data_IF_420851442189
#
_entry.id   IF_420851442189
#
_cell.length_a   1.000
_cell.length_b   1.000
_cell.length_c   1.000
_cell.angle_alpha   90.00
_cell.angle_beta   90.00
_cell.angle_gamma   90.00
#
_symmetry.space_group_name_H-M   'P 1'
#
loop_
_entity.id
_entity.type
_entity.pdbx_description
1 polymer ?
#
# COMPACT_ATOMS: atom_id res chain seq x y z
N UNK A 1 -32.02 -0.63 7.79
CA UNK A 1 -30.84 0.43 7.99
C UNK A 1 -29.30 -0.14 7.93
N UNK A 2 -28.57 -0.12 6.54
CA UNK A 2 -27.55 -0.82 6.51
C UNK A 2 -26.91 -0.27 7.43
N UNK A 3 -26.18 -0.71 8.30
CA UNK A 3 -24.97 -0.39 9.06
C UNK A 3 -23.83 -0.29 8.25
N UNK A 4 -23.67 0.79 8.04
CA UNK A 4 -22.42 1.25 6.71
C UNK A 4 -21.35 0.72 7.48
N UNK A 5 -20.21 0.08 6.88
CA UNK A 5 -19.32 -0.67 7.25
C UNK A 5 -18.20 0.47 7.40
N UNK A 6 -18.13 1.03 7.90
CA UNK A 6 -17.17 2.48 8.33
C UNK A 6 -15.81 2.30 8.96
N UNK A 7 -15.73 0.76 9.79
CA UNK A 7 -14.70 0.20 10.21
C UNK A 7 -14.21 -0.35 9.66
N UNK A 8 -14.49 -1.24 7.91
CA UNK A 8 -13.68 -2.06 7.39
C UNK A 8 -13.72 -0.76 6.38
N UNK A 9 -14.51 0.10 5.36
CA UNK A 9 -13.68 1.02 4.44
C UNK A 9 -12.75 2.02 5.22
N UNK A 10 -12.95 2.20 6.61
CA UNK A 10 -11.72 3.18 7.52
C UNK A 10 -10.42 2.14 7.35
N UNK A 11 -10.47 1.00 7.98
CA UNK A 11 -9.41 0.21 7.70
C UNK A 11 -8.44 0.10 6.57
N UNK A 12 -9.58 -0.26 5.48
CA UNK A 12 -8.95 -0.24 3.90
C UNK A 12 -7.95 1.17 3.73
N UNK A 13 -8.58 2.26 3.67
CA UNK A 13 -8.15 2.90 3.70
C UNK A 13 -7.04 4.08 4.36
N UNK A 14 -7.53 4.14 5.67
CA UNK A 14 -6.24 4.47 6.62
C UNK A 14 -5.18 3.41 6.83
N UNK A 15 -5.27 2.01 6.50
CA UNK A 15 -4.17 1.31 6.53
C UNK A 15 -3.15 1.24 5.55
N UNK A 16 -3.86 1.68 4.08
CA UNK A 16 -3.47 1.83 2.63
C UNK A 16 -2.47 3.04 3.30
N UNK A 17 -2.86 4.34 3.77
CA UNK A 17 -2.45 5.58 3.69
C UNK A 17 -1.49 5.70 4.87
N UNK A 18 -1.68 4.93 5.60
CA UNK A 18 -0.43 5.08 6.80
C UNK A 18 0.87 4.13 6.31
N UNK A 19 0.21 2.87 5.11
CA UNK A 19 1.57 2.32 4.53
C UNK A 19 2.28 2.83 4.03
N UNK A 20 2.03 4.27 3.53
CA UNK A 20 2.58 4.99 2.41
C UNK A 20 2.82 6.89 2.93
N UNK A 21 2.88 6.27 4.49
CA UNK A 21 3.21 7.52 5.22
C UNK A 21 4.98 7.74 5.21
N UNK A 22 5.16 7.15 5.05
CA UNK A 22 7.25 6.81 4.58
C UNK A 22 7.60 7.33 3.55
N UNK A 23 6.71 7.23 2.14
CA UNK A 23 6.92 7.63 1.43
C UNK A 23 7.12 9.56 1.00
N UNK A 24 6.10 9.77 1.49
CA UNK A 24 5.74 11.20 2.00
C UNK A 24 6.65 11.90 2.46
N UNK A 25 7.26 11.12 3.58
CA UNK A 25 8.47 11.98 4.64
C UNK A 25 9.61 11.57 3.55
N UNK A 26 9.96 10.98 2.90
CA UNK A 26 11.29 10.42 1.96
C UNK A 26 10.87 11.94 0.62
N UNK A 27 9.71 11.96 0.29
CA UNK A 27 9.38 13.14 -0.58
C UNK A 27 9.53 14.40 0.01
N UNK A 28 9.57 14.74 1.03
CA UNK A 28 9.91 15.88 2.00
C UNK A 28 10.92 15.78 1.95
N UNK A 29 11.94 15.10 2.25
CA UNK A 29 13.60 14.91 2.91
C UNK A 29 14.23 14.96 1.55
N UNK A 30 13.96 14.48 -0.13
CA UNK A 30 14.44 14.74 -0.95
C UNK A 30 14.14 16.01 -1.54
N UNK A 31 13.18 16.79 -1.31
CA UNK A 31 12.84 18.28 -1.90
C UNK A 31 14.17 19.12 -0.93
N UNK A 32 13.94 18.78 0.29
CA UNK A 32 15.30 19.46 1.29
C UNK A 32 17.04 18.93 0.35
N UNK A 33 16.91 17.66 0.50
CA UNK A 33 18.12 18.07 -0.20
C UNK A 33 18.27 18.35 -1.37
N UNK A 34 17.31 19.15 -2.54
CA UNK A 34 17.65 19.21 -3.52
C UNK A 34 17.72 18.42 -4.54
N UNK A 35 16.78 17.26 -4.52
CA UNK A 35 17.18 15.91 -5.02
C UNK A 35 15.61 16.07 -5.73
N UNK A 36 15.22 17.07 -6.72
CA UNK A 36 14.07 17.47 -7.14
C UNK A 36 13.23 15.78 -7.75
N UNK A 37 14.25 15.46 -8.48
CA UNK A 37 13.84 14.20 -9.23
C UNK A 37 13.30 13.04 -8.73
N UNK A 38 14.02 12.68 -7.01
CA UNK A 38 13.87 11.40 -6.44
C UNK A 38 12.05 12.16 -5.93
N UNK A 39 12.14 13.68 -5.34
CA UNK A 39 11.06 13.74 -4.75
C UNK A 39 9.57 13.85 -5.36
N UNK A 40 9.98 13.84 -7.55
CA UNK A 40 9.23 13.87 -8.04
C UNK A 40 8.56 12.06 -7.77
N UNK A 41 9.40 11.63 -8.58
CA UNK A 41 9.18 10.20 -8.26
C UNK A 41 8.46 9.36 -6.88
N UNK A 42 8.40 10.34 -5.94
CA UNK A 42 7.80 9.82 -4.84
C UNK A 42 6.53 10.68 -4.62
N UNK A 43 6.43 12.03 -5.01
CA UNK A 43 4.81 12.45 -5.43
C UNK A 43 4.31 11.48 -6.21
N UNK A 44 3.91 11.30 -7.61
CA UNK A 44 4.04 10.15 -8.58
C UNK A 44 3.51 9.13 -7.89
N UNK A 45 4.54 8.22 -6.92
CA UNK A 45 4.19 6.73 -6.19
C UNK A 45 2.73 7.01 -5.38
N UNK A 46 3.00 8.63 -4.48
CA UNK A 46 1.42 8.27 -3.85
C UNK A 46 0.04 8.96 -4.23
N UNK A 47 0.30 9.43 -5.67
CA UNK A 47 -0.72 9.60 -6.40
C UNK A 47 -1.41 8.22 -6.77
N UNK A 48 -0.28 7.56 -7.57
CA UNK A 48 -0.69 6.24 -7.94
C UNK A 48 -1.31 5.45 -7.11
N UNK A 49 -0.92 5.33 -5.50
CA UNK A 49 -0.91 4.50 -4.52
C UNK A 49 -2.41 4.80 -4.13
N UNK A 50 -2.73 6.35 -4.21
CA UNK A 50 -4.10 6.73 -3.59
C UNK A 50 -4.87 6.44 -4.31
N UNK A 51 -4.97 6.71 -6.00
CA UNK A 51 -5.51 6.40 -7.25
C UNK A 51 -5.66 4.61 -7.23
N UNK A 52 -4.35 3.58 -7.12
CA UNK A 52 -4.98 2.41 -6.79
C UNK A 52 -5.96 1.99 -4.95
N UNK A 53 -5.95 2.50 -4.34
CA UNK A 53 -6.46 2.36 -3.33
C UNK A 53 -8.13 2.80 -3.23
N UNK A 54 -8.04 3.59 -3.88
CA UNK A 54 -9.41 4.08 -4.26
C UNK A 54 -10.41 3.32 -5.26
N UNK A 55 -9.78 3.06 -6.42
CA UNK A 55 -10.35 1.85 -7.27
C UNK A 55 -10.76 0.77 -7.24
N UNK A 56 -9.46 0.13 -6.25
CA UNK A 56 -9.65 -1.63 -5.72
C UNK A 56 -10.45 -1.42 -4.54
N UNK A 57 -11.13 -0.57 -3.77
CA UNK A 57 -11.52 -0.42 -2.53
C UNK A 57 -12.61 -1.64 -3.13
N UNK A 58 -12.53 -2.54 -1.99
CA UNK A 58 -13.57 -4.02 -1.47
C UNK A 58 -15.17 -3.63 -1.89
N UNK A 59 -15.91 -2.31 -1.78
CA UNK A 59 -16.82 -1.52 -1.52
C UNK A 59 -16.97 -1.82 -3.16
N UNK A 60 -16.24 -1.24 -3.95
CA UNK A 60 -16.71 -0.85 -5.49
C UNK A 60 -16.40 -2.40 -6.59
N UNK A 61 -15.70 -3.58 -5.61
CA UNK A 61 -15.73 -4.93 -6.61
C UNK A 61 -16.22 -5.75 -5.40
N UNK A 62 -17.72 -5.99 -4.63
CA UNK A 62 -18.09 -6.82 -4.28
C UNK A 62 -18.12 -8.12 -4.43
N UNK A 63 -17.39 -8.88 -5.22
CA UNK A 63 -17.15 -10.28 -5.59
C UNK A 63 -16.44 -10.32 -6.18
N UNK A 64 -15.29 -9.39 -5.80
CA UNK A 64 -13.39 -10.10 -5.94
C UNK A 64 -13.13 -10.28 -4.83
N UNK A 65 -12.51 -11.25 -4.71
CA UNK A 65 -11.48 -11.39 -3.42
C UNK A 65 -10.40 -10.36 -3.25
N UNK A 66 -10.02 -10.20 -1.36
CA UNK A 66 -9.67 -9.11 -1.29
C UNK A 66 -8.04 -9.14 -1.86
N UNK A 67 -7.22 -10.80 -1.61
CA UNK A 67 -6.25 -10.66 -2.48
C UNK A 67 -5.83 -10.17 -3.35
N UNK A 68 -6.85 -10.20 -4.69
CA UNK A 68 -6.72 -9.10 -5.66
C UNK A 68 -7.02 -8.26 -5.61
N UNK A 69 -7.70 -7.21 -4.92
CA UNK A 69 -7.38 -6.01 -4.46
C UNK A 69 -6.31 -5.34 -4.29
N UNK A 70 -5.55 -5.98 -3.01
CA UNK A 70 -4.85 -5.49 -2.49
C UNK A 70 -3.11 -5.70 -3.32
N UNK A 71 -3.27 -6.44 -4.46
CA UNK A 71 -1.92 -6.44 -5.50
C UNK A 71 -1.95 -5.44 -5.99
N UNK A 72 -2.61 -4.33 -5.97
CA UNK A 72 -2.74 -2.72 -6.93
C UNK A 72 -1.58 -2.18 -6.02
N UNK A 73 -2.34 -1.94 -4.68
CA UNK A 73 -1.32 -1.19 -3.73
C UNK A 73 -0.31 -1.71 -3.15
N UNK A 74 -0.26 -3.09 -3.10
CA UNK A 74 1.06 -3.96 -2.78
C UNK A 74 2.25 -3.26 -3.81
N UNK A 75 1.72 -3.98 -5.54
CA UNK A 75 2.68 -3.61 -6.11
C UNK A 75 2.70 -1.74 -6.03
N UNK A 76 2.11 -1.01 -6.14
CA UNK A 76 2.83 0.20 -5.77
C UNK A 76 3.84 0.41 -4.38
N UNK A 77 3.61 -0.24 -3.43
CA UNK A 77 4.16 -0.11 -2.30
C UNK A 77 6.22 -1.08 -2.41
N UNK A 78 6.24 -1.97 -3.10
CA UNK A 78 6.71 -2.58 -3.75
C UNK A 78 7.48 -1.69 -4.76
N UNK A 79 7.11 -0.95 -5.44
CA UNK A 79 7.74 -0.31 -6.30
C UNK A 79 8.29 1.42 -5.76
N UNK A 80 7.29 1.34 -4.70
CA UNK A 80 8.30 3.03 -3.72
C UNK A 80 9.33 1.89 -2.89
N UNK A 81 9.74 0.78 -2.37
CA UNK A 81 11.03 0.23 -1.84
C UNK A 81 11.46 0.52 -3.34
N UNK A 82 11.49 0.29 -3.88
CA UNK A 82 12.45 -0.55 -5.25
C UNK A 82 13.16 1.69 -5.75
N UNK A 83 12.25 2.31 -5.38
CA UNK A 83 12.70 3.72 -5.98
C UNK A 83 13.03 4.58 -4.54
N UNK A 84 12.80 4.46 -3.55
CA UNK A 84 13.59 4.45 -2.58
C UNK A 84 15.12 4.04 -2.59
N UNK A 85 15.58 2.65 -2.50
CA UNK A 85 17.00 2.14 -3.02
C UNK A 85 17.38 3.22 -3.88
N UNK A 86 16.93 3.25 -5.33
CA UNK A 86 17.10 3.94 -6.35
C UNK A 86 17.48 5.61 -6.14
N UNK A 87 17.07 6.50 -5.26
CA UNK A 87 16.89 7.56 -4.94
C UNK A 87 18.26 7.85 -3.39
N UNK A 88 18.27 6.48 -2.88
CA UNK A 88 19.45 6.50 -1.88
C UNK A 88 20.98 6.42 -2.49
N UNK A 89 20.89 6.00 -3.96
CA UNK A 89 22.07 5.26 -4.52
C UNK A 89 22.43 4.26 -4.54
N UNK A 90 21.66 3.40 -4.48
CA UNK A 90 21.97 1.75 -4.81
C UNK A 90 21.46 1.12 -3.28
N UNK A 91 21.67 -0.14 -3.56
CA UNK A 91 21.85 -0.87 -2.00
C UNK A 91 22.91 -1.12 -1.21
N UNK A 92 24.31 -0.55 -2.03
CA UNK A 92 25.65 -0.71 -1.08
C UNK A 92 25.53 0.76 -0.47
N UNK A 93 25.01 1.94 -0.36
CA UNK A 93 25.12 2.74 -0.20
C UNK A 93 23.96 2.54 1.41
N UNK A 94 22.77 1.52 1.15
CA UNK A 94 22.11 1.28 2.33
C UNK A 94 22.40 0.21 3.06
N UNK A 95 23.51 -0.24 2.89
CA UNK A 95 23.68 -1.55 3.54
C UNK A 95 22.82 -2.73 3.57
N UNK A 96 22.05 -2.55 2.38
CA UNK A 96 21.20 -3.89 2.60
C UNK A 96 21.43 -5.04 2.66
N UNK A 97 21.35 -6.14 3.34
CA UNK A 97 21.61 -7.34 3.43
C UNK A 97 20.28 -8.47 2.78
N UNK A 98 20.53 -9.10 2.72
CA UNK A 98 19.45 -10.43 1.91
C UNK A 98 18.32 -10.82 2.95
N UNK A 99 19.22 -11.17 3.91
CA UNK A 99 18.49 -10.82 5.41
C UNK A 99 17.24 -9.85 6.28
N UNK A 100 17.34 -8.65 5.26
CA UNK A 100 16.53 -7.62 5.76
C UNK A 100 15.34 -7.74 4.41
N UNK A 101 15.33 -8.73 3.85
CA UNK A 101 14.05 -9.25 2.52
C UNK A 101 13.37 -9.56 3.50
N UNK A 102 13.60 -10.56 4.73
CA UNK A 102 12.65 -11.33 5.40
C UNK A 102 11.87 -10.59 6.19
N UNK A 103 12.18 -9.10 6.36
CA UNK A 103 11.11 -7.53 6.98
C UNK A 103 9.55 -8.20 6.08
N UNK A 104 9.56 -8.24 5.17
CA UNK A 104 8.42 -8.03 3.66
C UNK A 104 7.35 -9.27 4.29
N UNK A 105 7.41 -10.77 4.97
CA UNK A 105 6.98 -11.30 5.72
C UNK A 105 5.73 -11.32 6.28
N UNK A 106 5.97 -10.36 7.09
CA UNK A 106 5.23 -9.54 7.80
C UNK A 106 4.09 -8.61 7.27
N UNK A 107 4.81 -7.92 6.60
CA UNK A 107 3.79 -6.92 5.97
C UNK A 107 2.63 -7.73 4.56
N UNK A 108 2.89 -9.41 4.61
CA UNK A 108 2.11 -9.75 3.59
C UNK A 108 0.94 -10.36 4.83
N UNK A 109 1.12 -10.30 6.02
CA UNK A 109 0.18 -11.30 6.90
C UNK A 109 -1.16 -10.63 6.07
N UNK A 110 -1.68 -9.91 5.84
CA UNK A 110 -3.27 -9.54 5.32
C UNK A 110 -3.52 -10.54 4.33
N UNK A 111 -2.57 -10.90 3.22
CA UNK A 111 -3.15 -11.75 2.58
C UNK A 111 -3.72 -13.64 3.59
N UNK A 112 -2.90 -13.72 4.06
CA UNK A 112 -2.97 -15.04 5.11
C UNK A 112 -4.62 -15.29 5.54
N UNK A 113 -4.77 -13.91 6.18
CA UNK A 113 -6.32 -13.75 7.24
C UNK A 113 -7.38 -13.48 6.41
N UNK A 114 -7.38 -12.58 5.49
CA UNK A 114 -7.95 -11.97 4.61
C UNK A 114 -8.45 -11.81 3.13
N UNK A 115 -7.29 -12.54 2.65
CA UNK A 115 -7.38 -12.67 1.13
C UNK A 115 -8.36 -13.11 0.75
N UNK A 116 -8.80 -14.39 1.33
CA UNK A 116 -10.26 -15.62 0.20
C UNK A 116 -11.32 -14.83 0.58
N UNK A 117 -11.88 -13.51 1.48
CA UNK A 117 -12.65 -13.17 1.66
C UNK A 117 -13.52 -12.18 0.78
N UNK A 118 -14.34 -12.44 0.47
CA UNK A 118 -15.07 -11.23 -0.28
C UNK A 118 -15.74 -10.09 0.32
N UNK A 119 -16.41 -8.57 -0.36
CA UNK A 119 -16.92 -8.06 0.55
C UNK A 119 -18.49 -8.41 0.75
N UNK A 120 -18.92 -9.28 -0.40
CA UNK A 120 -20.26 -9.68 -0.59
C UNK A 120 -20.26 -10.85 0.85
N UNK A 121 -19.44 -11.22 1.04
CA UNK A 121 -19.86 -12.15 2.46
C UNK A 121 -20.15 -11.91 3.68
N UNK A 122 -19.56 -10.78 3.78
CA UNK A 122 -20.05 -9.71 4.68
C UNK A 122 -21.16 -8.99 5.00
N UNK A 123 -22.34 -9.64 3.46
CA UNK A 123 -23.56 -9.08 3.38
C UNK A 123 -24.66 -10.23 3.82
N UNK A 124 -24.27 -11.48 3.23
CA UNK A 124 -24.77 -12.50 3.34
C UNK A 124 -24.93 -12.62 4.77
N UNK A 125 -24.41 -12.98 5.73
CA UNK A 125 -24.14 -12.86 7.32
C UNK A 125 -25.31 -12.87 7.62
N UNK A 126 -26.15 -11.90 7.70
CA UNK A 126 -26.85 -11.36 8.05
C UNK A 126 -28.60 -11.89 7.62
N UNK A 127 -29.24 -12.39 7.09
CA UNK A 127 -30.12 -12.91 6.67
C UNK A 127 -30.47 -14.37 7.59
#
# INVERSE_FOLDING_TARGET
MSTDRRGEKLGWSLGWMGGFIWVLALVVVFLFQQKVLAGLGGILLIGVAVFAVHQLAPWRHPNTVYWKLMLGPYLVFFLSMVWAVFSFGGTETLDLNWWNFLWIVPTLGPFGILGNRKWKDGESKRE
#
